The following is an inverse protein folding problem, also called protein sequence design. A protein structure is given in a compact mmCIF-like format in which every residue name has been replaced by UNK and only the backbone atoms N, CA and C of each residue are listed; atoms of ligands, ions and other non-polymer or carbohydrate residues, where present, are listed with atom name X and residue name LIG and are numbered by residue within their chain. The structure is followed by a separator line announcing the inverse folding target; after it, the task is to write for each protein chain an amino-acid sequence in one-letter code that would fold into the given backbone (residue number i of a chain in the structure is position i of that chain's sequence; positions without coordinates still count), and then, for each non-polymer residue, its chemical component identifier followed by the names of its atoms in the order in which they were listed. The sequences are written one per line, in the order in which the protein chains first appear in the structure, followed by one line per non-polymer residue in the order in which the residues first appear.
data_IF_426974708298
#
_entry.id   IF_426974708298
#
_cell.length_a   1.000
_cell.length_b   1.000
_cell.length_c   1.000
_cell.angle_alpha   90.00
_cell.angle_beta   90.00
_cell.angle_gamma   90.00
#
_symmetry.space_group_name_H-M   'P 1'
#
loop_
_entity.id
_entity.type
_entity.pdbx_description
1 polymer ?
#
# COMPACT_ATOMS: atom_id res chain seq x y z
N UNK A 1 -20.89 6.38 -8.97
CA UNK A 1 -19.27 7.41 -8.29
C UNK A 1 -18.23 5.97 -8.08
N UNK A 2 -17.33 6.47 -8.34
CA UNK A 2 -16.15 5.54 -8.26
C UNK A 2 -15.42 5.86 -6.55
N UNK A 3 -15.58 5.45 -5.64
CA UNK A 3 -14.83 5.93 -4.63
C UNK A 3 -13.73 5.54 -4.19
N UNK A 4 -13.10 5.92 -5.28
CA UNK A 4 -11.32 5.56 -5.21
C UNK A 4 -10.68 6.98 -5.39
N UNK A 5 -9.04 7.03 -4.50
CA UNK A 5 -8.26 8.12 -4.31
C UNK A 5 -8.03 7.94 -6.21
N UNK A 6 -7.74 9.10 -6.73
CA UNK A 6 -6.83 8.93 -8.15
C UNK A 6 -5.73 8.50 -7.53
N UNK A 7 -5.13 6.87 -8.22
CA UNK A 7 -3.86 6.39 -8.42
C UNK A 7 -2.98 6.60 -9.24
N UNK A 8 -2.17 7.52 -9.45
CA UNK A 8 -1.19 7.63 -10.65
C UNK A 8 0.22 6.66 -10.39
N UNK A 9 0.22 6.00 -11.72
CA UNK A 9 1.54 4.77 -11.79
C UNK A 9 2.39 5.87 -13.10
N UNK A 10 3.70 5.92 -12.79
CA UNK A 10 4.58 6.68 -13.82
C UNK A 10 3.64 7.44 -15.05
N UNK A 11 3.15 8.62 -14.12
CA UNK A 11 2.65 9.75 -14.86
C UNK A 11 0.89 9.39 -15.83
N UNK A 12 0.84 8.05 -15.63
CA UNK A 12 -0.31 7.41 -16.11
C UNK A 12 -1.66 7.76 -14.90
N UNK A 13 -2.94 8.20 -15.10
CA UNK A 13 -4.23 8.45 -13.70
C UNK A 13 -4.84 7.18 -14.31
N UNK A 14 -5.31 6.63 -13.27
CA UNK A 14 -6.51 5.56 -13.42
C UNK A 14 -5.69 4.42 -14.15
N UNK A 15 -4.91 4.08 -14.50
CA UNK A 15 -4.61 2.89 -15.03
C UNK A 15 -5.15 1.86 -15.19
N UNK A 16 -5.62 0.45 -16.23
CA UNK A 16 -6.11 -0.55 -15.55
C UNK A 16 -6.15 -1.52 -14.46
N UNK A 17 -7.01 -1.89 -14.11
CA UNK A 17 -6.57 -2.55 -12.58
C UNK A 17 -5.58 -3.36 -13.19
N UNK A 18 -5.83 -4.45 -13.97
CA UNK A 18 -4.76 -5.57 -14.57
C UNK A 18 -3.03 -4.91 -14.80
N UNK A 19 -3.05 -3.54 -15.42
CA UNK A 19 -1.65 -2.90 -15.09
C UNK A 19 -1.49 -2.87 -13.75
N UNK A 20 -2.12 -2.19 -13.24
CA UNK A 20 -1.53 -1.77 -11.57
C UNK A 20 -1.36 -3.03 -10.66
N UNK A 21 -1.92 -4.30 -11.51
CA UNK A 21 -1.88 -5.32 -10.42
C UNK A 21 -0.55 -5.97 -11.27
N UNK A 22 -0.14 -5.51 -12.34
CA UNK A 22 1.07 -6.47 -12.97
C UNK A 22 2.49 -5.39 -12.18
N UNK A 23 2.43 -4.21 -11.95
CA UNK A 23 3.30 -3.50 -11.48
C UNK A 23 3.61 -3.64 -9.93
N UNK A 24 2.10 -3.91 -9.40
CA UNK A 24 2.56 -4.03 -7.92
C UNK A 24 3.43 -5.69 -7.44
N UNK A 25 3.00 -6.56 -8.59
CA UNK A 25 3.78 -7.67 -8.15
C UNK A 25 5.05 -7.65 -8.74
N UNK A 26 5.48 -6.98 -9.67
CA UNK A 26 6.88 -7.04 -10.32
C UNK A 26 8.01 -5.92 -9.57
N UNK A 27 7.07 -4.71 -9.13
CA UNK A 27 7.74 -3.81 -7.74
C UNK A 27 7.91 -3.18 -6.93
N UNK A 28 8.96 -2.49 -6.22
CA UNK A 28 8.83 -1.82 -4.80
C UNK A 28 7.44 -0.94 -5.43
N UNK A 29 6.34 -0.70 -4.53
CA UNK A 29 5.47 -0.05 -4.22
C UNK A 29 5.54 0.89 -3.06
N UNK A 30 5.87 2.38 -3.45
CA UNK A 30 5.53 3.13 -2.10
C UNK A 30 4.29 4.28 -2.65
N UNK A 31 3.35 3.83 -1.41
CA UNK A 31 2.18 4.53 -1.27
C UNK A 31 2.60 5.85 0.02
N UNK A 32 2.54 7.28 -0.52
CA UNK A 32 2.28 8.18 0.51
C UNK A 32 1.01 8.21 0.35
N UNK A 33 0.76 8.39 2.35
CA UNK A 33 -0.49 9.14 2.44
C UNK A 33 0.24 10.45 3.86
N UNK A 34 -0.34 10.85 3.61
CA UNK A 34 0.13 12.64 4.16
C UNK A 34 1.99 12.61 4.33
N UNK A 35 2.41 12.15 5.61
CA UNK A 35 3.61 12.40 6.25
C UNK A 35 4.25 11.09 5.99
N UNK A 36 3.44 10.38 5.82
CA UNK A 36 3.90 8.40 6.47
C UNK A 36 4.07 8.23 4.76
N UNK A 37 5.16 7.09 4.76
CA UNK A 37 5.16 6.20 3.20
C UNK A 37 5.08 4.35 4.16
N UNK A 38 3.90 4.18 2.86
CA UNK A 38 4.34 2.70 3.41
C UNK A 38 4.90 1.70 1.55
N UNK A 39 5.67 0.81 2.14
CA UNK A 39 6.09 0.15 1.53
C UNK A 39 5.93 -1.16 1.26
N UNK A 40 5.42 -1.03 -0.05
CA UNK A 40 5.48 -2.88 -0.36
C UNK A 40 6.63 -3.53 -1.25
N UNK A 41 7.06 -4.78 -1.30
CA UNK A 41 8.16 -5.45 -1.84
C UNK A 41 7.74 -6.04 -2.85
N UNK A 42 8.26 -6.30 -3.98
CA UNK A 42 7.56 -7.26 -4.96
C UNK A 42 7.34 -8.67 -4.62
N UNK A 43 7.93 -9.44 -3.84
CA UNK A 43 7.51 -10.73 -2.91
C UNK A 43 6.21 -10.74 -2.08
N UNK A 44 5.54 -9.77 -1.72
CA UNK A 44 4.39 -9.37 -1.36
C UNK A 44 4.56 -10.47 0.47
N UNK A 45 5.89 -10.32 0.58
CA UNK A 45 5.63 -11.19 1.95
C UNK A 45 5.76 -10.13 3.31
N UNK A 46 6.00 -8.63 3.06
CA UNK A 46 6.34 -8.31 3.86
C UNK A 46 6.31 -6.42 3.51
N UNK A 47 5.34 -6.12 4.23
CA UNK A 47 4.58 -4.32 4.88
C UNK A 47 5.46 -3.48 5.60
N UNK A 48 6.35 -2.72 4.82
CA UNK A 48 7.21 -1.43 6.11
C UNK A 48 6.36 -0.24 5.94
N UNK A 49 6.26 0.38 7.15
CA UNK A 49 5.74 1.58 7.19
C UNK A 49 6.32 2.57 8.23
N UNK A 50 6.92 3.70 7.35
CA UNK A 50 7.27 4.64 8.01
C UNK A 50 6.75 5.95 8.28
N UNK A 51 6.45 6.26 9.65
CA UNK A 51 6.51 6.82 10.33
C UNK A 51 4.86 7.35 10.31
N UNK A 52 4.19 6.28 10.79
CA UNK A 52 2.98 6.34 10.78
C UNK A 52 2.34 6.91 11.74
N UNK A 53 0.89 7.90 11.85
CA UNK A 53 -0.09 8.34 12.31
C UNK A 53 -0.27 7.15 13.25
N UNK A 54 -1.48 7.08 14.52
CA UNK A 54 -2.31 6.51 15.40
C UNK A 54 -3.57 5.63 14.21
N UNK A 55 -3.59 6.66 13.58
CA UNK A 55 -5.09 6.02 12.54
C UNK A 55 -4.48 5.03 11.66
N UNK A 56 -3.40 5.47 10.73
CA UNK A 56 -2.69 4.69 10.22
C UNK A 56 -2.17 3.31 10.48
N UNK A 57 -1.77 3.49 11.51
CA UNK A 57 -1.13 2.12 12.18
C UNK A 57 -2.54 1.47 12.66
N UNK A 58 -3.46 1.62 13.01
CA UNK A 58 -4.53 0.90 13.23
C UNK A 58 -5.17 0.13 11.84
N UNK A 59 -5.24 0.92 11.16
CA UNK A 59 -6.00 0.87 9.69
C UNK A 59 -5.28 -0.47 9.00
N UNK A 60 -3.86 0.15 9.13
CA UNK A 60 -3.08 -0.95 8.50
C UNK A 60 -2.74 -2.73 9.28
N UNK A 61 -2.82 -2.16 10.81
CA UNK A 61 -3.06 -3.47 11.51
C UNK A 61 -4.59 -4.46 11.10
N UNK A 62 -5.68 -3.37 10.84
CA UNK A 62 -6.87 -4.23 10.64
C UNK A 62 -6.91 -5.08 9.36
N UNK A 63 -5.90 -4.00 8.41
CA UNK A 63 -6.30 -4.72 7.04
C UNK A 63 -4.81 -5.97 6.92
N UNK A 64 -3.75 -5.93 7.98
CA UNK A 64 -2.95 -7.41 7.98
C UNK A 64 -3.77 -8.34 8.54
N UNK A 65 -4.38 -7.81 9.65
CA UNK A 65 -5.22 -8.57 10.24
C UNK A 65 -6.08 -10.11 9.56
N UNK A 66 -6.71 -8.99 8.35
CA UNK A 66 -8.12 -9.43 7.95
C UNK A 66 -7.73 -10.55 6.67
N UNK A 67 -6.12 -10.57 6.38
CA UNK A 67 -5.55 -11.13 4.98
C UNK A 67 -4.13 -12.14 6.04
N UNK A 68 -4.45 -12.41 6.97
CA UNK A 68 -4.10 -13.21 7.88
C UNK A 68 -2.11 -12.64 7.96
N UNK A 69 -1.79 -11.74 8.07
CA UNK A 69 -0.43 -10.83 8.25
C UNK A 69 -0.67 -10.62 9.52
N UNK A 70 1.18 -10.68 9.82
CA UNK A 70 1.19 -10.38 11.22
C UNK A 70 2.16 -8.92 11.38
N UNK A 71 1.63 -7.73 12.30
CA UNK A 71 2.49 -6.52 12.49
C UNK A 71 3.59 -7.04 13.27
N UNK A 72 4.55 -6.92 13.21
CA UNK A 72 5.67 -7.10 13.46
C UNK A 72 6.38 -5.60 14.27
N UNK A 73 6.43 -5.19 15.19
CA UNK A 73 7.07 -3.80 15.21
C UNK A 73 8.21 -4.11 16.08
N UNK A 74 9.02 -3.12 15.78
CA UNK A 74 11.26 -3.42 16.29
C UNK A 74 10.80 -3.57 18.22
#
# INVERSE_FOLDING_TARGET
MNCYLDVTIEVELNSAPEKIAGIINEQYVYIMVGDSMILSEADDTHLTVFNPDEELLEIIRTLASAEGLFVQQP
#
